data_IF_075831654520
#
_entry.id   IF_075831654520
#
_cell.length_a   1.000
_cell.length_b   1.000
_cell.length_c   1.000
_cell.angle_alpha   90.00
_cell.angle_beta   90.00
_cell.angle_gamma   90.00
#
_symmetry.space_group_name_H-M   'P 1'
#
loop_
_entity.id
_entity.type
_entity.pdbx_description
1 polymer ?
#
# COMPACT_ATOMS: atom_id res chain seq x y z
N UNK A 1 -9.92 39.53 -12.83
CA UNK A 1 -8.92 39.05 -12.00
C UNK A 1 -7.90 37.39 -12.69
N UNK A 2 -7.03 37.91 -13.27
CA UNK A 2 -5.86 36.79 -13.54
C UNK A 2 -6.01 35.77 -12.03
N UNK A 3 -5.78 34.60 -12.21
CA UNK A 3 -5.70 33.06 -11.23
C UNK A 3 -4.00 32.67 -11.73
N UNK A 4 -3.11 33.74 -12.07
CA UNK A 4 -1.97 33.53 -12.14
C UNK A 4 -0.79 32.95 -11.10
N UNK A 5 -0.66 31.99 -11.37
CA UNK A 5 0.18 31.23 -9.81
C UNK A 5 1.57 32.30 -10.29
N UNK A 6 2.35 32.34 -8.79
CA UNK A 6 3.61 32.88 -8.72
C UNK A 6 4.68 31.60 -9.60
N UNK A 7 5.78 31.69 -9.66
CA UNK A 7 6.95 30.38 -10.04
C UNK A 7 6.96 29.63 -8.74
N UNK A 8 6.89 30.19 -7.51
CA UNK A 8 7.11 29.65 -6.30
C UNK A 8 5.62 28.66 -5.75
N UNK A 9 4.70 29.22 -6.23
CA UNK A 9 3.24 28.16 -6.51
C UNK A 9 3.12 27.19 -7.14
N UNK A 10 3.49 27.77 -8.40
CA UNK A 10 3.89 26.09 -9.64
C UNK A 10 4.96 25.22 -8.95
N UNK A 11 6.10 25.53 -8.15
CA UNK A 11 7.09 24.52 -7.83
C UNK A 11 6.22 23.77 -6.74
N UNK A 12 5.35 24.58 -5.78
CA UNK A 12 4.57 23.53 -4.69
C UNK A 12 3.54 23.23 -5.24
N UNK A 13 3.13 22.98 -6.36
CA UNK A 13 2.48 22.10 -7.39
C UNK A 13 2.83 20.93 -7.42
N UNK A 14 4.11 21.35 -8.30
CA UNK A 14 4.69 20.16 -8.42
C UNK A 14 5.38 19.01 -7.82
N UNK A 15 5.89 19.73 -6.15
CA UNK A 15 6.38 18.98 -5.27
C UNK A 15 5.18 18.32 -4.81
N UNK A 16 4.20 18.88 -4.55
CA UNK A 16 2.23 18.15 -4.22
C UNK A 16 2.32 17.02 -5.41
N UNK A 17 2.05 17.27 -6.32
CA UNK A 17 2.14 15.99 -7.76
C UNK A 17 2.72 15.08 -7.06
N UNK A 18 4.33 15.36 -7.46
CA UNK A 18 5.81 14.24 -7.05
C UNK A 18 5.07 13.17 -5.51
N UNK A 19 4.31 13.92 -4.57
CA UNK A 19 4.16 13.40 -3.32
C UNK A 19 2.80 12.33 -3.33
N UNK A 20 1.72 12.92 -3.93
CA UNK A 20 0.24 13.04 -4.11
C UNK A 20 0.25 11.68 -5.45
N UNK A 21 1.35 11.31 -6.20
CA UNK A 21 0.47 10.87 -7.92
C UNK A 21 0.70 9.21 -7.35
N UNK A 22 1.43 8.67 -6.68
CA UNK A 22 1.40 6.74 -6.37
C UNK A 22 -0.10 6.69 -5.56
N UNK A 23 -0.24 7.52 -4.68
CA UNK A 23 -1.34 7.43 -3.91
C UNK A 23 -2.94 7.32 -4.93
N UNK A 24 -3.09 8.65 -5.71
CA UNK A 24 -4.07 8.79 -6.83
C UNK A 24 -4.08 7.40 -8.04
N UNK A 25 -2.63 6.98 -8.28
CA UNK A 25 -2.68 6.16 -8.85
C UNK A 25 -3.14 4.88 -8.10
N UNK A 26 -3.12 4.65 -6.65
CA UNK A 26 -3.25 2.99 -6.51
C UNK A 26 -4.68 3.13 -6.06
N UNK A 27 -5.33 4.51 -5.90
CA UNK A 27 -6.83 4.96 -5.68
C UNK A 27 -7.57 4.37 -7.03
N UNK A 28 -7.30 5.20 -7.84
CA UNK A 28 -7.65 4.72 -9.42
C UNK A 28 -8.13 3.48 -10.06
N UNK A 29 -6.37 2.90 -9.63
CA UNK A 29 -6.23 1.42 -9.66
C UNK A 29 -7.59 0.33 -8.84
N UNK A 30 -7.53 0.93 -7.83
CA UNK A 30 -8.34 -0.03 -6.71
C UNK A 30 -9.62 0.19 -6.57
N UNK A 31 -9.79 1.35 -7.86
CA UNK A 31 -11.34 1.71 -7.77
C UNK A 31 -12.39 1.29 -9.01
N UNK A 32 -11.14 0.01 -9.67
CA UNK A 32 -11.79 -0.76 -11.16
C UNK A 32 -12.09 -1.83 -10.43
N UNK A 33 -13.68 -2.07 -11.31
CA UNK A 33 -14.40 -3.13 -10.85
C UNK A 33 -13.90 -4.52 -10.76
N UNK A 34 -12.71 -4.76 -11.82
CA UNK A 34 -12.33 -6.05 -12.22
C UNK A 34 -10.95 -6.20 -11.75
N UNK A 35 -10.51 -5.17 -10.31
CA UNK A 35 -8.97 -5.27 -9.63
C UNK A 35 -9.72 -5.90 -8.56
N UNK A 36 -8.74 -7.04 -8.01
CA UNK A 36 -9.39 -7.74 -6.51
C UNK A 36 -8.52 -7.13 -5.39
N UNK A 37 -9.16 -5.96 -4.78
CA UNK A 37 -8.47 -4.97 -4.05
C UNK A 37 -8.42 -5.99 -2.54
N UNK A 38 -8.24 -7.01 -2.06
CA UNK A 38 -7.74 -7.25 -0.96
C UNK A 38 -6.76 -7.86 -1.55
N UNK A 39 -6.23 -8.54 -2.73
CA UNK A 39 -4.86 -9.35 -2.92
C UNK A 39 -3.77 -8.28 -2.69
N UNK A 40 -4.15 -7.13 -3.57
CA UNK A 40 -3.36 -5.99 -3.70
C UNK A 40 -2.91 -4.90 -2.77
N UNK A 41 -3.90 -5.19 -1.55
CA UNK A 41 -3.94 -4.22 -0.56
C UNK A 41 -2.02 -4.12 0.26
N UNK A 42 -1.49 -5.02 0.36
CA UNK A 42 -0.12 -5.12 1.30
C UNK A 42 0.76 -5.25 0.02
N UNK A 43 0.55 -5.17 -1.43
CA UNK A 43 1.69 -4.43 -2.32
C UNK A 43 1.76 -2.85 -2.66
N UNK A 44 0.26 -2.63 -2.22
CA UNK A 44 0.01 -0.95 -2.47
C UNK A 44 0.72 -0.03 -1.58
N UNK A 45 0.11 -0.42 -0.31
CA UNK A 45 1.46 0.01 1.07
C UNK A 45 2.02 -0.18 1.05
N UNK A 46 3.07 -0.95 0.75
CA UNK A 46 4.38 -1.42 0.62
C UNK A 46 4.92 -0.40 -0.35
N UNK A 47 4.46 -0.31 -1.48
CA UNK A 47 4.77 0.82 -2.58
C UNK A 47 4.93 2.56 -2.18
N UNK A 48 3.49 2.47 -1.47
CA UNK A 48 2.81 4.02 -0.64
C UNK A 48 4.33 4.16 0.04
N UNK A 49 4.64 3.47 1.23
CA UNK A 49 5.91 3.31 2.14
C UNK A 49 7.07 3.68 1.54
N UNK A 50 7.29 2.83 0.85
CA UNK A 50 8.92 3.30 0.43
C UNK A 50 8.88 5.01 -1.02
N UNK A 51 8.01 5.24 -1.63
CA UNK A 51 7.90 6.30 -1.71
C UNK A 51 7.73 7.41 -1.13
N UNK A 52 6.86 7.40 0.09
CA UNK A 52 6.94 8.58 0.82
C UNK A 52 8.12 8.66 1.77
N UNK A 53 8.93 7.13 2.04
CA UNK A 53 10.65 7.29 2.55
C UNK A 53 10.94 7.80 1.76
N UNK A 54 11.26 7.52 0.67
CA UNK A 54 12.05 8.27 -0.53
C UNK A 54 11.99 9.95 -0.66
N UNK A 55 10.84 10.43 0.00
CA UNK A 55 10.32 11.45 -0.50
C UNK A 55 11.22 12.25 1.15
N UNK A 56 10.73 11.71 1.91
CA UNK A 56 11.42 12.49 3.57
C UNK A 56 12.87 12.57 3.34
N UNK A 57 13.69 11.13 3.20
CA UNK A 57 15.07 10.91 3.27
C UNK A 57 15.60 11.83 2.30
N UNK A 58 15.55 12.10 0.99
CA UNK A 58 15.96 12.31 -0.02
C UNK A 58 15.87 14.19 -0.06
N UNK A 59 14.79 14.79 0.60
CA UNK A 59 14.19 15.85 0.50
C UNK A 59 14.15 16.25 -0.63
N UNK A 60 13.19 15.57 -1.72
CA UNK A 60 12.90 15.72 -2.75
C UNK A 60 12.29 17.00 -2.99
N UNK A 61 11.09 17.06 -2.13
CA UNK A 61 10.65 18.52 -1.53
C UNK A 61 11.27 19.74 -1.18
N UNK A 62 11.21 20.71 -2.55
CA UNK A 62 12.04 21.75 -2.25
C UNK A 62 11.23 22.73 -0.86
N UNK A 63 9.85 22.32 -0.64
CA UNK A 63 9.00 22.87 0.37
C UNK A 63 9.28 22.28 1.48
N UNK A 64 9.76 22.85 2.84
CA UNK A 64 10.19 22.23 3.83
C UNK A 64 8.27 21.90 4.61
N UNK A 65 7.60 22.52 4.19
CA UNK A 65 5.94 22.34 4.78
C UNK A 65 5.67 21.13 4.06
N UNK A 66 6.06 20.90 2.90
CA UNK A 66 5.32 19.22 2.59
C UNK A 66 6.08 18.54 2.59
N UNK A 67 7.24 18.81 3.13
CA UNK A 67 8.45 17.57 3.58
C UNK A 67 7.68 17.23 4.78
N UNK A 68 7.50 18.04 5.87
CA UNK A 68 6.79 17.64 6.72
C UNK A 68 5.50 16.98 7.40
N UNK A 69 4.63 17.27 6.47
CA UNK A 69 3.05 17.07 6.26
C UNK A 69 3.13 15.43 5.42
N UNK A 70 4.40 15.48 4.19
CA UNK A 70 4.99 14.17 4.06
C UNK A 70 5.28 12.98 5.24
N UNK A 71 6.10 13.74 6.55
CA UNK A 71 6.29 12.56 7.40
C UNK A 71 5.26 12.36 8.24
N UNK A 72 4.49 13.51 8.88
CA UNK A 72 3.24 13.43 9.52
C UNK A 72 2.52 12.36 8.71
N UNK A 73 2.03 12.00 7.27
CA UNK A 73 1.20 11.17 6.70
C UNK A 73 1.67 9.91 6.74
N UNK A 74 3.17 9.80 6.61
CA UNK A 74 3.96 8.19 6.98
C UNK A 74 3.69 7.82 8.10
N UNK A 75 3.83 8.53 9.13
CA UNK A 75 3.24 7.87 10.06
C UNK A 75 1.56 6.95 10.24
N UNK A 76 0.53 7.61 9.55
CA UNK A 76 -0.86 7.61 9.45
C UNK A 76 -0.59 6.42 8.16
N UNK A 77 0.51 6.01 7.30
CA UNK A 77 0.28 5.21 6.47
C UNK A 77 0.63 4.14 7.54
N UNK A 78 1.77 3.80 8.16
CA UNK A 78 2.83 2.74 8.77
C UNK A 78 1.32 2.42 9.52
N UNK A 79 0.58 2.92 10.19
CA UNK A 79 -0.67 2.66 11.25
C UNK A 79 -1.69 1.79 10.34
N UNK A 80 -1.91 2.26 8.98
CA UNK A 80 -3.00 1.20 8.71
C UNK A 80 -2.54 -0.04 7.68
N UNK A 81 -0.92 0.42 7.67
CA UNK A 81 -0.50 -1.03 6.76
C UNK A 81 0.07 -1.59 7.55
N UNK A 82 0.16 -1.72 9.18
CA UNK A 82 0.44 -2.80 10.50
C UNK A 82 -1.05 -3.09 10.40
N UNK A 83 -1.81 -2.51 10.61
CA UNK A 83 -3.71 -3.38 10.90
C UNK A 83 -3.77 -4.05 9.56
N UNK A 84 -3.34 -3.29 8.03
CA UNK A 84 -3.69 -4.79 7.05
C UNK A 84 -2.81 -5.72 7.32
N UNK A 85 -1.43 -6.17 7.32
CA UNK A 85 -0.65 -7.08 7.98
C UNK A 85 -1.07 -8.06 8.93
N UNK A 86 -1.77 -7.41 10.27
CA UNK A 86 -2.43 -8.04 11.01
C UNK A 86 -3.87 -8.87 10.38
N UNK A 87 -3.82 -8.39 9.59
CA UNK A 87 -5.80 -9.04 9.02
C UNK A 87 -5.03 -10.26 8.20
N UNK A 88 -5.08 -11.55 8.25
CA UNK A 88 -5.05 -12.94 8.11
C UNK A 88 -5.90 -12.58 6.95
N UNK A 89 -6.44 -12.05 6.34
CA UNK A 89 -7.28 -11.99 4.82
C UNK A 89 -6.69 -11.34 4.17
N UNK A 90 -5.79 -9.97 3.88
CA UNK A 90 -4.94 -9.63 3.57
C UNK A 90 -3.66 -10.26 2.48
N UNK A 91 -3.27 -10.97 3.90
CA UNK A 91 -1.89 -12.25 3.66
C UNK A 91 -2.14 -12.99 2.71
N UNK A 92 -3.57 -14.19 3.06
CA UNK A 92 -4.08 -14.59 2.39
C UNK A 92 -4.34 -14.10 0.54
N UNK A 93 -4.90 -13.04 0.66
CA UNK A 93 -5.45 -13.13 -0.41
C UNK A 93 -4.33 -12.28 -1.34
N UNK A 94 -3.34 -12.10 -0.61
CA UNK A 94 -1.96 -11.64 -1.63
C UNK A 94 -1.32 -12.43 -2.02
N UNK A 95 -1.28 -13.41 -1.09
CA UNK A 95 -0.46 -14.51 -1.41
C UNK A 95 -0.83 -15.84 -2.05
N UNK A 96 -2.13 -16.39 -2.15
CA UNK A 96 -2.94 -16.43 -3.51
C UNK A 96 -2.84 -15.90 -4.66
N UNK A 97 -2.69 -14.42 -4.64
CA UNK A 97 -2.85 -13.94 -5.72
C UNK A 97 -1.19 -13.75 -6.64
N UNK A 98 -0.25 -13.89 -5.35
CA UNK A 98 0.58 -14.15 -5.63
C UNK A 98 1.13 -15.28 -6.05
N UNK A 99 0.74 -16.47 -6.32
CA UNK A 99 0.71 -17.70 -6.40
C UNK A 99 -0.06 -17.97 -7.57
N UNK A 100 -0.97 -17.77 -7.97
CA UNK A 100 -1.25 -17.23 -9.23
C UNK A 100 -1.08 -16.98 -10.26
N UNK A 101 -0.10 -15.78 -9.64
CA UNK A 101 1.02 -15.13 -11.18
C UNK A 101 2.28 -15.81 -11.00
N UNK A 102 2.58 -16.40 -10.09
CA UNK A 102 4.30 -16.83 -9.67
C UNK A 102 3.89 -18.31 -10.48
N UNK A 103 3.21 -19.04 -10.62
CA UNK A 103 3.05 -20.10 -12.10
C UNK A 103 3.80 -19.48 -13.43
N UNK A 104 4.54 -18.16 -13.32
CA UNK A 104 5.09 -17.69 -14.57
C UNK A 104 6.46 -17.41 -14.20
N UNK A 105 6.91 -17.30 -12.81
CA UNK A 105 8.20 -17.28 -12.34
C UNK A 105 8.35 -17.77 -10.91
N UNK A 106 9.02 -18.96 -10.91
CA UNK A 106 9.87 -19.68 -9.79
C UNK A 106 9.57 -19.54 -8.14
N UNK A 107 9.76 -20.87 -7.54
CA UNK A 107 9.62 -22.00 -6.48
C UNK A 107 9.71 -20.97 -5.30
N UNK A 108 9.05 -20.33 -4.17
CA UNK A 108 9.14 -20.36 -2.85
C UNK A 108 8.15 -19.31 -1.92
N UNK A 109 6.84 -19.45 -2.86
CA UNK A 109 5.52 -18.49 -2.41
C UNK A 109 4.48 -19.43 -1.59
N UNK A 110 4.34 -20.59 -2.27
CA UNK A 110 3.08 -21.95 -2.06
C UNK A 110 3.64 -22.26 -0.61
N UNK A 111 4.73 -22.45 -0.11
CA UNK A 111 4.76 -23.14 1.27
C UNK A 111 3.97 -21.72 2.79
N UNK A 112 4.11 -20.79 2.02
CA UNK A 112 4.03 -19.71 2.91
C UNK A 112 2.86 -19.90 2.95
N UNK A 113 1.29 -19.50 1.59
CA UNK A 113 0.09 -19.44 1.44
C UNK A 113 -0.46 -20.87 2.30
N UNK A 114 0.45 -22.04 1.86
CA UNK A 114 -0.32 -23.19 2.88
C UNK A 114 0.05 -23.25 4.05
N UNK A 115 0.80 -22.96 4.56
CA UNK A 115 1.28 -23.20 6.43
C UNK A 115 0.36 -21.63 6.86
N UNK A 116 -0.48 -20.62 5.96
CA UNK A 116 -1.48 -19.21 6.97
C UNK A 116 -2.74 -20.29 6.31
N UNK A 117 -2.72 -20.60 5.22
CA UNK A 117 -4.13 -21.81 5.34
C UNK A 117 -4.26 -22.40 6.19
N UNK A 118 -3.70 -23.31 6.83
CA UNK A 118 -3.77 -23.82 7.77
C UNK A 118 -3.98 -23.58 8.97
N UNK A 119 -3.61 -22.71 9.53
CA UNK A 119 -3.24 -21.41 10.01
C UNK A 119 -4.54 -20.97 10.99
N UNK A 120 -5.05 -20.80 9.36
CA UNK A 120 -6.61 -20.13 9.42
C UNK A 120 -7.47 -21.12 9.14
N UNK A 121 -7.22 -22.23 8.87
CA UNK A 121 -8.34 -22.97 9.09
C UNK A 121 -8.69 -23.68 10.05
N UNK A 122 -7.37 -24.02 10.48
CA UNK A 122 -7.45 -24.24 12.41
C UNK A 122 -7.99 -23.13 13.45
N UNK A 123 -8.14 -22.30 13.52
CA UNK A 123 -9.05 -20.89 13.92
C UNK A 123 -10.17 -20.93 13.53
N UNK A 124 -10.64 -20.91 12.59
CA UNK A 124 -11.86 -20.96 12.03
C UNK A 124 -12.42 -22.49 12.92
N UNK A 125 -12.13 -23.65 12.57
CA UNK A 125 -12.54 -25.07 13.15
C UNK A 125 -12.17 -24.61 14.61
N UNK A 126 -11.64 -24.14 15.48
CA UNK A 126 -11.55 -23.64 16.63
C UNK A 126 -12.92 -22.69 17.31
N UNK A 127 -13.20 -21.95 16.63
CA UNK A 127 -14.31 -20.88 16.52
C UNK A 127 -15.98 -21.47 15.99
N UNK A 128 -15.70 -22.48 15.46
CA UNK A 128 -17.27 -22.91 14.78
C UNK A 128 -17.23 -24.33 14.62
N UNK A 129 -16.63 -25.36 15.81
CA UNK A 129 -16.47 -26.73 15.61
C UNK A 129 -16.40 -27.07 17.18
N UNK A 130 -16.37 -26.11 18.25
CA UNK A 130 -16.65 -26.35 19.76
C UNK A 130 -18.15 -26.98 19.75
N UNK A 131 -18.50 -28.41 20.63
CA UNK A 131 -19.67 -28.85 20.89
C UNK A 131 -20.25 -27.78 21.46
#
# INVERSE_FOLDING_TARGET
MSLELSPSEWVSLSDLEEILEPFANITLEMSKADMPTLSFALPFYELMEKHLSRIIVGRKASNPVLTNAAAGRYDVLKKYYDYARQNQNYSLATSIWSSFFRERHDYGAEDRAHVLFEHVYDEYKKRYQAP
#
